data_IF_945913384527
#
_entry.id   IF_945913384527
#
_cell.length_a   1.000
_cell.length_b   1.000
_cell.length_c   1.000
_cell.angle_alpha   90.00
_cell.angle_beta   90.00
_cell.angle_gamma   90.00
#
_symmetry.space_group_name_H-M   'P 1'
#
loop_
_entity.id
_entity.type
_entity.pdbx_description
1 polymer ?
#
# COMPACT_ATOMS: atom_id res chain seq x y z
N UNK A 1 -0.35 -4.97 -7.38
CA UNK A 1 0.97 -6.03 -7.68
C UNK A 1 0.77 -7.13 -6.52
N UNK A 2 0.96 -6.33 -5.41
CA UNK A 2 1.52 -6.88 -3.91
C UNK A 2 0.05 -6.87 -3.12
N UNK A 3 -0.43 -7.85 -3.16
CA UNK A 3 -1.26 -7.87 -2.07
C UNK A 3 -1.22 -7.91 -0.49
N UNK A 4 -0.70 -8.86 0.13
CA UNK A 4 0.21 -8.78 1.59
C UNK A 4 1.33 -9.43 1.63
N UNK A 5 2.17 -9.19 2.51
CA UNK A 5 3.15 -9.92 3.10
C UNK A 5 2.95 -10.59 4.21
N UNK A 6 3.21 -12.52 4.22
CA UNK A 6 2.68 -13.23 5.37
C UNK A 6 4.12 -13.24 5.86
N UNK A 7 4.48 -12.99 7.42
CA UNK A 7 5.68 -12.93 8.20
C UNK A 7 5.46 -14.35 9.12
N UNK A 8 6.64 -14.98 9.31
CA UNK A 8 7.28 -15.87 10.27
C UNK A 8 8.44 -15.92 11.16
N UNK A 9 7.80 -15.73 12.19
CA UNK A 9 9.01 -15.14 13.59
C UNK A 9 9.81 -16.92 13.75
N UNK A 10 10.52 -17.33 13.34
CA UNK A 10 11.48 -18.42 13.47
C UNK A 10 12.64 -17.84 14.77
N UNK A 11 12.07 -18.99 16.01
CA UNK A 11 13.19 -18.62 16.80
C UNK A 11 13.29 -20.16 17.67
N UNK A 12 14.53 -20.80 17.89
CA UNK A 12 15.03 -21.95 18.24
C UNK A 12 14.65 -23.01 17.46
N UNK A 13 14.30 -22.82 16.17
CA UNK A 13 13.46 -23.60 14.68
C UNK A 13 11.96 -23.68 15.41
N UNK A 14 11.62 -23.02 16.42
CA UNK A 14 10.38 -22.72 16.23
C UNK A 14 9.60 -21.85 15.25
N UNK A 15 8.83 -21.70 14.50
CA UNK A 15 8.19 -21.19 13.64
C UNK A 15 6.49 -20.35 14.19
N UNK A 16 6.44 -19.69 14.22
CA UNK A 16 5.45 -18.47 14.49
C UNK A 16 4.54 -17.32 13.56
N UNK A 17 3.68 -17.94 12.91
CA UNK A 17 3.25 -17.28 11.57
C UNK A 17 2.48 -16.21 12.09
N UNK A 18 2.44 -15.15 11.68
CA UNK A 18 1.91 -13.80 11.75
C UNK A 18 0.44 -13.73 10.61
N UNK A 19 0.40 -14.24 9.47
CA UNK A 19 -0.81 -14.04 8.66
C UNK A 19 -1.93 -14.54 9.21
N UNK A 20 -3.06 -14.60 8.41
CA UNK A 20 -4.27 -14.61 8.44
C UNK A 20 -5.28 -14.68 7.56
N UNK A 21 -5.50 -15.94 7.07
CA UNK A 21 -5.94 -15.70 5.95
C UNK A 21 -7.58 -16.65 6.30
N UNK A 22 -8.90 -16.38 5.40
CA UNK A 22 -9.95 -16.73 5.93
C UNK A 22 -10.26 -17.84 4.26
N UNK A 23 -10.48 -18.90 4.82
CA UNK A 23 -10.41 -19.57 3.06
C UNK A 23 -11.98 -20.01 2.95
N UNK A 24 -12.60 -20.41 1.71
CA UNK A 24 -13.79 -20.83 1.39
C UNK A 24 -14.91 -21.38 2.41
N UNK A 25 -13.92 -22.92 2.65
CA UNK A 25 -14.81 -23.48 3.38
C UNK A 25 -15.07 -23.01 5.16
N UNK A 26 -14.54 -21.50 5.40
CA UNK A 26 -14.63 -21.15 6.54
C UNK A 26 -13.46 -21.29 7.44
N UNK A 27 -12.18 -21.90 7.48
CA UNK A 27 -11.35 -22.34 8.09
C UNK A 27 -10.52 -21.22 7.64
N UNK A 28 -10.09 -20.42 9.33
CA UNK A 28 -9.00 -19.44 9.50
C UNK A 28 -7.37 -20.01 9.54
N UNK A 29 -6.81 -20.04 8.72
CA UNK A 29 -5.30 -20.24 8.96
C UNK A 29 -4.07 -19.15 7.99
N UNK A 30 -2.59 -19.11 8.56
CA UNK A 30 -2.72 -19.25 10.12
C UNK A 30 -3.35 -18.33 10.89
N UNK A 31 -3.56 -18.23 12.23
CA UNK A 31 -3.84 -17.52 13.37
C UNK A 31 -3.35 -16.70 14.13
N UNK A 32 -2.46 -16.06 13.25
CA UNK A 32 -1.13 -14.54 13.26
C UNK A 32 -2.09 -13.51 14.89
N UNK A 33 -3.47 -13.76 14.58
CA UNK A 33 -4.04 -12.50 15.12
C UNK A 33 -3.88 -13.25 17.10
N UNK A 34 -3.94 -14.02 16.99
CA UNK A 34 -3.38 -14.36 18.86
C UNK A 34 -2.04 -14.00 19.35
N UNK A 35 -1.32 -13.72 18.48
CA UNK A 35 0.07 -12.78 18.67
C UNK A 35 0.07 -11.60 18.78
N UNK A 36 -0.94 -10.82 18.15
CA UNK A 36 -1.43 -9.15 18.45
C UNK A 36 -1.45 -8.74 19.99
N UNK A 37 -0.23 -8.16 20.40
CA UNK A 37 -0.93 -7.54 21.62
C UNK A 37 -1.59 -6.33 22.05
N UNK A 38 -0.54 -5.31 20.62
CA UNK A 38 -1.30 -3.67 20.91
C UNK A 38 -1.35 -3.42 18.99
N UNK A 39 -2.40 -2.31 18.87
CA UNK A 39 -2.02 -1.82 17.37
C UNK A 39 -2.15 -0.03 18.22
N UNK A 40 -1.83 0.77 17.66
CA UNK A 40 -1.34 2.00 17.60
C UNK A 40 -1.70 2.54 15.96
N UNK A 41 -2.27 3.80 15.67
CA UNK A 41 -2.40 4.40 14.55
C UNK A 41 -1.58 5.36 14.39
N UNK A 42 -0.94 5.66 15.91
CA UNK A 42 -0.16 7.06 15.48
C UNK A 42 1.24 6.87 16.24
N UNK A 43 2.25 7.29 15.63
CA UNK A 43 2.21 8.62 14.34
C UNK A 43 1.80 7.76 12.65
N UNK A 44 1.58 6.45 12.48
CA UNK A 44 1.35 5.78 11.40
C UNK A 44 1.09 4.23 12.20
N UNK A 45 0.58 3.80 11.33
CA UNK A 45 0.28 1.93 11.64
C UNK A 45 1.17 1.11 12.38
N UNK A 46 0.93 0.77 13.52
CA UNK A 46 1.51 -0.06 14.18
C UNK A 46 1.47 -1.61 14.53
N UNK A 47 1.36 -2.41 14.48
CA UNK A 47 1.04 -3.47 15.18
C UNK A 47 2.69 -4.03 16.17
N UNK A 48 2.01 -4.52 17.29
CA UNK A 48 2.76 -4.95 18.10
C UNK A 48 2.53 -6.72 18.62
N UNK A 49 3.63 -7.60 18.37
CA UNK A 49 3.85 -8.78 18.61
C UNK A 49 4.16 -9.43 19.71
N UNK A 50 3.74 -10.87 20.01
CA UNK A 50 4.66 -11.36 21.27
C UNK A 50 4.63 -13.04 20.88
N UNK A 51 5.79 -13.66 20.48
CA UNK A 51 5.68 -15.03 20.08
C UNK A 51 7.43 -15.29 21.15
N UNK A 52 7.39 -16.71 21.79
CA UNK A 52 8.30 -16.85 21.78
C UNK A 52 9.23 -16.31 22.39
N UNK A 53 9.36 -15.55 23.57
CA UNK A 53 9.63 -14.93 24.32
C UNK A 53 10.70 -13.55 23.47
N UNK A 54 10.01 -13.07 21.99
CA UNK A 54 10.44 -12.01 21.72
C UNK A 54 8.97 -11.22 21.02
N UNK A 55 9.46 -9.63 21.14
CA UNK A 55 8.07 -8.80 20.98
C UNK A 55 8.87 -8.01 19.72
N UNK A 56 8.29 -8.07 18.73
CA UNK A 56 8.61 -7.69 17.54
C UNK A 56 7.40 -6.44 16.76
N UNK A 57 7.67 -5.30 16.59
CA UNK A 57 6.79 -4.40 16.28
C UNK A 57 6.48 -4.00 14.40
N UNK A 58 5.59 -3.87 13.83
CA UNK A 58 5.64 -3.73 12.28
C UNK A 58 4.83 -2.74 12.20
N UNK A 59 5.24 -1.81 11.07
CA UNK A 59 5.06 -0.48 11.30
C UNK A 59 4.98 -0.32 9.33
N UNK A 60 4.16 0.33 8.98
CA UNK A 60 3.68 0.97 7.61
C UNK A 60 3.95 2.37 7.63
N UNK A 61 3.92 2.67 6.08
CA UNK A 61 4.59 3.95 5.86
C UNK A 61 4.39 3.73 3.70
N UNK A 62 3.59 4.36 3.28
CA UNK A 62 3.35 4.74 1.96
C UNK A 62 4.75 5.82 1.62
N UNK A 63 4.94 5.57 0.44
CA UNK A 63 6.00 6.83 0.24
C UNK A 63 5.31 8.03 -0.87
N UNK A 64 5.66 8.80 -0.09
CA UNK A 64 5.22 10.46 -1.01
C UNK A 64 5.89 9.98 -2.75
N UNK A 65 4.58 10.63 -3.99
CA UNK A 65 5.22 10.83 -5.60
C UNK A 65 6.41 9.46 -5.75
N UNK A 66 5.89 8.31 -4.87
CA UNK A 66 6.56 6.92 -5.16
C UNK A 66 5.01 5.85 -5.57
N UNK A 67 5.39 4.92 -6.17
CA UNK A 67 4.26 4.15 -6.32
C UNK A 67 4.88 2.89 -5.19
N UNK A 68 5.26 3.00 -3.86
CA UNK A 68 6.24 2.05 -2.62
C UNK A 68 5.07 2.22 -1.17
N UNK A 69 5.53 0.92 -1.11
CA UNK A 69 5.19 0.73 0.79
C UNK A 69 6.60 0.71 1.11
N UNK A 70 7.06 1.13 2.32
CA UNK A 70 7.79 0.56 3.21
C UNK A 70 7.36 -0.09 4.74
N UNK A 71 7.95 -0.97 5.42
CA UNK A 71 7.19 -1.51 6.59
C UNK A 71 8.51 -1.44 7.12
N UNK A 72 8.50 -1.42 8.36
CA UNK A 72 9.60 -1.15 9.38
C UNK A 72 9.12 -2.55 10.16
N UNK A 73 10.09 -3.49 10.14
CA UNK A 73 10.07 -4.33 11.66
C UNK A 73 11.37 -4.12 12.62
N UNK A 74 10.99 -3.91 13.73
CA UNK A 74 11.75 -3.73 15.00
C UNK A 74 11.39 -4.94 16.08
N UNK A 75 12.80 -4.82 16.69
CA UNK A 75 12.80 -6.47 17.63
C UNK A 75 13.04 -5.58 18.78
N UNK A 76 11.89 -5.39 19.45
CA UNK A 76 12.15 -4.69 21.23
C UNK A 76 12.53 -5.28 21.87
N UNK A 77 12.29 -6.71 21.60
CA UNK A 77 12.63 -7.99 23.28
C UNK A 77 13.04 -9.52 22.57
N UNK A 78 14.14 -9.72 22.41
CA UNK A 78 15.16 -11.18 22.37
C UNK A 78 16.11 -11.77 23.20
N UNK A 79 15.59 -12.94 23.45
CA UNK A 79 16.79 -13.42 24.28
C UNK A 79 17.57 -14.07 23.43
N UNK A 80 17.39 -13.87 22.02
CA UNK A 80 18.42 -14.66 21.13
C UNK A 80 18.17 -13.85 19.76
N UNK A 81 18.95 -14.21 18.83
CA UNK A 81 18.99 -13.35 17.51
C UNK A 81 17.21 -14.70 16.84
N UNK A 82 16.79 -13.69 16.30
CA UNK A 82 15.60 -13.96 15.21
C UNK A 82 16.19 -14.54 13.47
N UNK A 83 14.93 -15.45 12.98
CA UNK A 83 14.59 -14.87 11.72
C UNK A 83 13.51 -14.50 11.43
N UNK A 84 13.47 -13.43 10.55
CA UNK A 84 12.05 -12.93 9.85
C UNK A 84 12.03 -13.55 8.43
N UNK A 85 11.13 -14.55 8.25
CA UNK A 85 10.78 -14.70 7.21
C UNK A 85 9.36 -14.03 6.41
N UNK A 86 9.80 -13.89 5.34
CA UNK A 86 8.96 -12.73 4.69
C UNK A 86 8.12 -13.50 3.20
N UNK A 87 6.58 -13.92 2.86
CA UNK A 87 6.17 -14.22 2.23
C UNK A 87 5.23 -13.34 1.50
N UNK A 88 5.53 -12.72 0.28
CA UNK A 88 5.11 -11.77 -0.63
C UNK A 88 3.77 -12.58 -1.30
N UNK A 89 2.96 -12.61 -1.19
CA UNK A 89 1.42 -13.23 -2.02
C UNK A 89 0.89 -11.62 -2.66
N UNK A 90 1.11 -12.25 -4.32
CA UNK A 90 1.05 -11.52 -5.24
C UNK A 90 0.17 -11.38 -5.95
N UNK A 91 -0.93 -10.86 -6.43
CA UNK A 91 -2.17 -9.95 -7.25
C UNK A 91 -1.71 -9.96 -8.71
N UNK A 92 -1.12 -8.96 -9.15
CA UNK A 92 -1.15 -8.71 -10.18
C UNK A 92 -2.55 -8.22 -10.91
N UNK A 93 -3.42 -7.56 -10.49
CA UNK A 93 -4.91 -7.40 -10.84
C UNK A 93 -5.51 -5.82 -10.57
N UNK A 94 -5.91 -5.75 -11.59
CA UNK A 94 -6.83 -4.44 -10.91
C UNK A 94 -7.55 -4.43 -10.00
N UNK A 95 -7.74 -3.42 -9.20
CA UNK A 95 -8.08 -3.38 -7.76
C UNK A 95 -9.47 -4.36 -7.25
N UNK A 96 -10.25 -3.67 -8.53
CA UNK A 96 -12.08 -4.46 -9.07
C UNK A 96 -11.99 -5.93 -9.66
N UNK A 97 -10.73 -6.47 -9.68
CA UNK A 97 -10.81 -8.02 -9.92
C UNK A 97 -10.52 -9.02 -8.96
N UNK A 98 -10.30 -10.11 -9.30
CA UNK A 98 -9.54 -11.04 -8.44
C UNK A 98 -8.77 -11.80 -9.29
N UNK A 99 -7.61 -12.10 -8.50
CA UNK A 99 -6.82 -13.34 -9.54
C UNK A 99 -7.60 -14.87 -9.13
N UNK A 100 -7.07 -15.80 -10.16
CA UNK A 100 -7.33 -17.01 -9.96
C UNK A 100 -6.31 -17.95 -10.58
N UNK A 101 -5.52 -19.10 -9.63
CA UNK A 101 -4.46 -19.64 -10.69
C UNK A 101 -4.25 -19.91 -12.04
N UNK A 102 -3.82 -20.00 -12.41
CA UNK A 102 -3.47 -20.01 -14.20
C UNK A 102 -2.07 -20.16 -14.52
N UNK A 103 -2.20 -21.00 -16.00
CA UNK A 103 -0.47 -21.25 -16.30
C UNK A 103 0.33 -20.27 -17.19
N UNK A 104 -0.71 -18.90 -17.18
CA UNK A 104 0.14 -17.81 -18.05
C UNK A 104 1.06 -16.75 -16.91
N UNK A 105 0.92 -17.12 -16.02
CA UNK A 105 1.23 -16.45 -15.08
C UNK A 105 3.06 -17.15 -15.01
N UNK A 106 3.81 -15.95 -15.45
CA UNK A 106 5.54 -16.06 -15.48
C UNK A 106 5.92 -16.50 -13.88
N UNK A 107 6.14 -17.28 -13.67
CA UNK A 107 7.03 -17.84 -12.54
C UNK A 107 8.40 -17.47 -12.21
N UNK A 108 9.27 -17.19 -12.99
CA UNK A 108 10.39 -16.28 -13.07
C UNK A 108 10.80 -15.08 -12.12
N UNK A 109 11.92 -15.08 -11.17
CA UNK A 109 12.31 -13.90 -11.04
C UNK A 109 13.52 -13.33 -11.40
N UNK A 110 13.91 -11.91 -11.28
CA UNK A 110 15.46 -11.58 -11.29
C UNK A 110 15.75 -11.19 -9.96
N UNK A 111 16.44 -11.49 -9.54
CA UNK A 111 17.44 -11.30 -8.02
C UNK A 111 18.10 -9.96 -8.58
N UNK A 112 17.92 -9.48 -7.38
CA UNK A 112 18.52 -8.03 -7.26
C UNK A 112 18.75 -7.42 -5.67
N UNK A 113 19.69 -6.37 -5.53
CA UNK A 113 20.00 -6.29 -4.52
C UNK A 113 19.41 -6.56 -2.85
N UNK A 114 19.25 -6.83 -1.97
CA UNK A 114 18.51 -7.53 -1.06
C UNK A 114 17.01 -7.75 -0.88
N UNK A 115 17.08 -8.59 -2.29
CA UNK A 115 15.54 -8.97 -2.38
C UNK A 115 15.73 -9.70 -3.58
N UNK A 116 14.01 -9.42 -4.37
CA UNK A 116 13.81 -10.24 -5.80
C UNK A 116 13.11 -9.74 -6.70
N UNK A 117 12.85 -9.30 -7.48
CA UNK A 117 11.65 -8.78 -8.45
C UNK A 117 10.84 -9.99 -9.74
N UNK A 118 9.71 -9.08 -9.73
CA UNK A 118 8.56 -10.52 -10.30
C UNK A 118 7.81 -9.40 -11.45
N UNK A 119 7.48 -10.09 -12.59
CA UNK A 119 6.58 -9.75 -13.46
C UNK A 119 5.85 -10.80 -14.02
N UNK A 120 4.12 -11.28 -13.46
CA UNK A 120 3.74 -12.01 -13.50
C UNK A 120 2.90 -11.90 -15.05
N UNK A 121 2.38 -10.71 -15.52
CA UNK A 121 2.24 -10.75 -17.01
C UNK A 121 2.74 -9.40 -17.59
N UNK A 122 2.92 -10.10 -19.18
CA UNK A 122 3.85 -8.90 -19.46
C UNK A 122 3.24 -7.05 -19.34
N UNK A 123 2.17 -7.23 -19.50
CA UNK A 123 0.96 -5.71 -19.57
C UNK A 123 1.01 -5.26 -17.81
N UNK A 124 1.50 -5.57 -17.14
CA UNK A 124 1.94 -5.06 -15.46
C UNK A 124 3.42 -4.49 -15.58
N UNK A 125 3.97 -3.45 -14.61
CA UNK A 125 4.98 -3.00 -14.34
C UNK A 125 5.57 -4.10 -13.20
N UNK A 126 6.64 -4.35 -12.90
CA UNK A 126 7.51 -5.09 -12.29
C UNK A 126 7.52 -4.93 -10.97
N UNK A 127 6.92 -5.59 -9.95
CA UNK A 127 7.20 -5.63 -8.29
C UNK A 127 8.64 -5.48 -7.81
N UNK A 128 9.20 -4.68 -7.47
CA UNK A 128 10.80 -4.78 -6.80
C UNK A 128 10.67 -5.27 -5.23
N UNK A 129 10.59 -6.05 -4.46
CA UNK A 129 10.65 -6.39 -3.07
C UNK A 129 12.02 -6.73 -2.33
N UNK A 130 12.56 -5.88 -1.66
CA UNK A 130 13.85 -5.61 -0.63
C UNK A 130 14.02 -5.53 0.36
N UNK A 131 14.92 -5.54 1.00
CA UNK A 131 15.41 -5.40 2.30
C UNK A 131 16.37 -4.46 2.36
N UNK A 132 16.32 -3.41 3.49
CA UNK A 132 17.43 -2.57 3.55
C UNK A 132 18.84 -3.64 4.79
N UNK A 133 18.64 -4.58 5.46
CA UNK A 133 19.67 -5.51 5.77
C UNK A 133 20.30 -6.16 4.54
N UNK A 134 20.78 -7.22 4.73
CA UNK A 134 21.03 -8.64 3.61
C UNK A 134 19.83 -9.69 3.78
N UNK A 135 19.36 -10.35 2.89
CA UNK A 135 18.47 -11.18 2.61
C UNK A 135 18.66 -12.18 1.99
N UNK A 136 18.34 -13.13 2.14
CA UNK A 136 18.42 -14.80 1.34
C UNK A 136 16.66 -14.80 0.62
N UNK A 137 16.98 -15.08 -0.83
CA UNK A 137 15.72 -15.08 -1.24
C UNK A 137 15.63 -16.76 -1.53
N UNK A 138 14.47 -17.26 -1.21
CA UNK A 138 14.73 -18.98 -1.89
C UNK A 138 13.41 -18.86 -2.74
N UNK A 139 13.47 -19.35 -3.62
CA UNK A 139 12.40 -19.61 -4.93
C UNK A 139 11.50 -20.60 -4.59
N UNK A 140 10.42 -20.57 -4.49
CA UNK A 140 9.15 -21.44 -3.99
C UNK A 140 8.07 -21.56 -4.13
N UNK A 141 8.04 -21.26 -5.73
CA UNK A 141 6.73 -20.76 -6.36
C UNK A 141 5.29 -21.42 -6.01
N UNK A 142 4.36 -20.77 -5.56
CA UNK A 142 2.92 -22.31 -5.42
C UNK A 142 1.66 -20.99 -5.47
N UNK A 143 0.70 -21.83 -5.68
CA UNK A 143 -0.76 -20.44 -5.16
C UNK A 143 -1.29 -21.17 -3.97
N UNK A 144 -1.86 -20.01 -3.51
CA UNK A 144 -2.59 -20.26 -2.03
C UNK A 144 -3.95 -20.13 -2.56
N UNK A 145 -4.91 -21.28 -2.71
CA UNK A 145 -6.10 -20.72 -3.54
C UNK A 145 -6.74 -20.78 -2.31
N UNK A 146 -7.98 -20.28 -2.93
CA UNK A 146 -9.27 -20.07 -1.87
C UNK A 146 -9.56 -19.51 -0.84
N UNK A 147 -8.71 -18.13 -1.09
CA UNK A 147 -8.68 -17.20 0.12
C UNK A 147 -9.83 -16.38 -0.02
N UNK A 148 -10.46 -16.14 0.77
CA UNK A 148 -12.01 -15.79 0.90
C UNK A 148 -12.05 -14.41 1.64
N UNK A 149 -12.72 -13.09 0.84
CA UNK A 149 -12.59 -11.95 1.05
C UNK A 149 -14.85 -11.68 2.15
N UNK A 150 -14.79 -11.74 2.98
CA UNK A 150 -16.18 -11.97 3.51
C UNK A 150 -16.83 -11.01 3.87
N UNK A 151 -15.96 -9.63 3.30
CA UNK A 151 -16.89 -8.63 2.96
C UNK A 151 -17.30 -8.36 1.87
N UNK A 152 -16.49 -8.53 0.74
CA UNK A 152 -16.70 -8.70 -0.87
C UNK A 152 -18.00 -9.71 -0.98
N UNK A 153 -18.06 -10.78 -0.28
CA UNK A 153 -19.13 -11.72 -0.59
C UNK A 153 -20.35 -10.97 0.36
N UNK A 154 -20.66 -10.23 1.23
CA UNK A 154 -21.33 -9.58 2.17
C UNK A 154 -21.91 -8.35 0.93
N UNK A 155 -21.25 -8.03 0.40
CA UNK A 155 -21.32 -6.92 -0.60
C UNK A 155 -21.93 -8.09 -2.00
N UNK A 156 -22.28 -9.04 -2.35
CA UNK A 156 -22.14 -9.39 -3.60
C UNK A 156 -21.71 -9.65 -4.24
N UNK A 157 -20.00 -9.33 -4.17
CA UNK A 157 -19.33 -9.26 -5.04
C UNK A 157 -18.48 -10.44 -5.16
N UNK A 158 -17.58 -10.66 -5.67
CA UNK A 158 -16.58 -12.18 -6.34
C UNK A 158 -16.06 -11.87 -4.77
N UNK A 159 -15.59 -13.15 -4.06
CA UNK A 159 -14.79 -13.26 -2.84
C UNK A 159 -13.82 -14.13 -3.09
N UNK A 160 -13.46 -14.87 -3.65
CA UNK A 160 -12.57 -16.10 -4.06
C UNK A 160 -11.44 -15.99 -4.29
N UNK A 161 -10.63 -15.58 -4.03
CA UNK A 161 -8.95 -15.66 -4.66
C UNK A 161 -7.96 -16.43 -4.45
N UNK A 162 -7.18 -16.66 -5.46
CA UNK A 162 -6.17 -17.38 -5.47
C UNK A 162 -4.76 -16.41 -5.97
N UNK A 163 -3.63 -16.71 -4.72
CA UNK A 163 -2.79 -15.57 -4.76
C UNK A 163 -1.21 -16.24 -4.52
N UNK A 164 -0.76 -15.71 -5.74
CA UNK A 164 0.98 -16.27 -6.08
C UNK A 164 1.73 -16.00 -5.08
N UNK A 165 2.73 -16.95 -4.80
CA UNK A 165 3.90 -17.11 -3.80
C UNK A 165 4.65 -17.35 -4.29
N UNK A 166 5.53 -16.26 -4.98
CA UNK A 166 7.35 -16.89 -5.66
C UNK A 166 7.97 -17.44 -4.72
N UNK A 167 8.27 -17.06 -3.44
CA UNK A 167 8.56 -17.63 -2.56
C UNK A 167 8.91 -16.57 -1.29
N UNK A 168 10.23 -16.76 -0.72
CA UNK A 168 10.75 -15.87 0.59
C UNK A 168 11.40 -15.37 1.22
N UNK A 169 11.62 -14.65 1.63
CA UNK A 169 13.03 -13.31 1.87
C UNK A 169 12.97 -13.91 3.77
N UNK A 170 14.76 -14.35 4.04
CA UNK A 170 15.03 -14.40 5.32
C UNK A 170 15.97 -13.29 5.31
N UNK A 171 15.35 -12.83 6.78
CA UNK A 171 16.89 -11.89 7.79
C UNK A 171 16.80 -12.12 8.74
N UNK A 172 18.29 -12.34 9.31
CA UNK A 172 18.39 -12.25 10.58
C UNK A 172 18.15 -11.05 11.68
N UNK A 173 17.57 -10.70 12.42
CA UNK A 173 17.53 -10.06 13.63
C UNK A 173 18.25 -10.00 14.63
N UNK A 174 18.26 -9.00 15.77
CA UNK A 174 18.71 -9.23 17.29
C UNK A 174 17.87 -8.19 17.91
N UNK A 175 17.54 -8.32 19.43
CA UNK A 175 17.30 -7.36 19.95
C UNK A 175 17.93 -5.79 19.66
N UNK A 176 16.88 -5.03 19.55
CA UNK A 176 17.29 -3.62 19.20
C UNK A 176 17.44 -2.95 17.52
N UNK A 177 17.46 -4.04 16.18
CA UNK A 177 17.51 -3.92 15.57
C UNK A 177 16.28 -3.95 14.56
N UNK A 178 16.48 -3.18 13.67
CA UNK A 178 15.08 -2.97 12.43
C UNK A 178 15.68 -3.89 11.22
N UNK A 179 14.70 -4.39 10.46
CA UNK A 179 14.63 -3.97 8.87
C UNK A 179 13.71 -3.43 8.14
N UNK A 180 13.63 -2.67 6.95
CA UNK A 180 12.66 -2.17 6.69
C UNK A 180 12.58 -3.12 5.32
N UNK A 181 11.54 -3.16 5.07
CA UNK A 181 10.67 -3.76 3.36
C UNK A 181 10.50 -2.87 2.89
N UNK A 182 10.82 -2.35 1.21
CA UNK A 182 10.24 -1.60 0.21
C UNK A 182 9.97 -2.35 -0.65
N UNK A 183 8.77 -2.64 -0.71
CA UNK A 183 8.16 -3.26 -2.38
C UNK A 183 7.71 -1.76 -2.71
N UNK A 184 7.57 -2.02 -4.00
CA UNK A 184 7.37 -0.85 -5.16
C UNK A 184 7.76 -1.36 -6.94
N UNK A 185 7.78 -0.35 -7.56
CA UNK A 185 7.73 -0.31 -9.26
C UNK A 185 9.09 -0.31 -9.58
N UNK A 186 9.81 0.21 -9.04
CA UNK A 186 11.37 0.20 -9.21
C UNK A 186 12.07 0.04 -8.41
N UNK A 187 13.69 -0.43 -8.66
CA UNK A 187 14.67 -1.15 -7.66
C UNK A 187 15.40 0.36 -7.25
N UNK A 188 15.68 0.18 -5.48
CA UNK A 188 15.89 1.66 -4.89
C UNK A 188 17.49 0.89 -4.04
N UNK A 189 18.15 1.27 -3.88
CA UNK A 189 19.20 1.06 -2.84
C UNK A 189 18.67 1.18 -1.57
N UNK A 190 18.53 -0.13 -1.57
CA UNK A 190 18.29 -0.63 0.28
C UNK A 190 19.21 0.12 1.75
N UNK A 191 20.26 1.16 1.20
CA UNK A 191 20.76 1.55 2.42
C UNK A 191 20.55 2.76 2.73
N UNK A 192 19.58 3.46 1.42
CA UNK A 192 18.75 4.68 1.94
C UNK A 192 17.58 4.31 2.76
N UNK A 193 16.72 3.07 2.63
CA UNK A 193 15.38 3.09 3.31
C UNK A 193 15.32 3.34 4.74
N UNK A 194 16.17 3.25 5.31
CA UNK A 194 16.17 3.57 7.05
C UNK A 194 15.88 5.29 7.13
N UNK A 195 17.02 5.92 6.42
CA UNK A 195 16.51 7.50 6.05
C UNK A 195 15.53 7.90 5.31
N UNK A 196 14.85 7.36 4.71
CA UNK A 196 13.74 7.76 3.62
C UNK A 196 12.80 7.42 4.77
N UNK A 197 12.49 6.31 5.34
CA UNK A 197 11.56 6.09 6.11
C UNK A 197 11.07 7.03 7.78
N UNK A 198 12.68 7.47 7.71
CA UNK A 198 12.80 8.34 9.28
C UNK A 198 12.27 9.58 8.68
N UNK A 199 12.38 10.10 7.44
CA UNK A 199 12.54 11.21 6.89
C UNK A 199 10.84 11.37 6.64
N UNK A 200 9.98 10.51 6.00
CA UNK A 200 8.80 10.58 5.75
C UNK A 200 8.01 10.23 6.92
N UNK A 201 8.07 9.72 8.10
CA UNK A 201 8.08 9.88 10.01
C UNK A 201 8.18 11.14 10.30
N UNK A 202 8.72 12.45 9.93
CA UNK A 202 9.26 13.25 10.42
C UNK A 202 8.47 14.00 9.88
N UNK A 203 7.71 13.82 8.30
CA UNK A 203 7.28 15.05 7.51
C UNK A 203 5.59 14.80 7.29
N UNK A 204 5.11 14.22 8.72
CA UNK A 204 3.93 13.86 8.92
C UNK A 204 3.63 14.95 9.54
N UNK A 205 1.83 15.77 9.18
CA UNK A 205 1.31 16.24 10.02
C UNK A 205 1.09 15.57 11.76
N UNK A 206 1.47 15.55 12.64
CA UNK A 206 1.25 14.84 14.28
C UNK A 206 -0.59 14.89 14.40
N UNK A 207 -0.90 13.75 14.93
CA UNK A 207 -2.47 13.80 14.60
C UNK A 207 -3.33 13.99 16.40
N UNK A 208 -2.42 15.06 16.89
CA UNK A 208 -2.35 15.98 18.15
C UNK A 208 -3.32 16.31 18.69
N UNK A 209 -4.59 16.86 17.61
CA UNK A 209 -5.33 18.02 17.76
C UNK A 209 -6.83 17.23 16.31
N UNK A 210 -7.90 17.98 16.97
CA UNK A 210 -9.14 17.64 15.67
C UNK A 210 -8.56 17.92 14.06
N UNK A 211 -8.03 19.24 14.29
CA UNK A 211 -7.78 20.17 12.92
C UNK A 211 -6.22 19.79 12.22
N UNK A 212 -5.47 18.94 13.19
CA UNK A 212 -4.18 18.26 12.33
C UNK A 212 -4.69 16.81 11.95
N UNK A 213 -5.88 16.19 12.45
CA UNK A 213 -6.45 14.87 12.18
C UNK A 213 -7.06 15.41 10.54
N UNK A 214 -7.84 16.95 10.47
CA UNK A 214 -8.41 16.92 9.50
C UNK A 214 -7.52 17.01 8.41
N UNK A 215 -6.59 18.09 8.69
CA UNK A 215 -5.35 18.57 7.46
C UNK A 215 -5.00 17.04 7.03
N UNK A 216 -4.15 16.10 8.19
CA UNK A 216 -3.90 14.48 7.73
C UNK A 216 -5.00 13.94 6.15
N UNK A 217 -5.70 13.95 6.92
CA UNK A 217 -7.23 13.07 6.04
C UNK A 217 -7.05 13.81 4.83
N UNK A 218 -7.13 15.11 4.95
CA UNK A 218 -7.11 16.02 3.68
C UNK A 218 -6.12 15.64 2.18
N UNK A 219 -4.67 15.78 3.32
CA UNK A 219 -3.32 15.15 1.98
C UNK A 219 -4.19 13.78 1.73
N UNK A 220 -4.65 12.91 1.96
CA UNK A 220 -4.56 11.39 1.45
C UNK A 220 -5.66 11.18 -0.02
N UNK A 221 -6.24 12.41 -0.31
CA UNK A 221 -6.80 12.68 -1.27
C UNK A 221 -5.94 13.18 -2.86
N UNK A 222 -4.92 13.75 -2.54
CA UNK A 222 -4.09 14.52 -3.23
C UNK A 222 -3.03 13.66 -4.14
N UNK A 223 -3.11 13.51 -5.25
CA UNK A 223 -2.49 12.73 -5.76
C UNK A 223 -1.59 13.62 -6.52
N UNK A 224 -0.16 13.06 -6.89
CA UNK A 224 0.88 14.15 -7.47
C UNK A 224 1.49 12.84 -8.83
N UNK A 225 1.43 13.14 -9.83
CA UNK A 225 1.81 12.35 -10.93
C UNK A 225 2.63 12.79 -11.86
N UNK A 226 3.09 12.46 -12.87
CA UNK A 226 3.99 13.41 -13.99
C UNK A 226 3.01 14.07 -14.82
N UNK A 227 1.67 13.65 -14.95
CA UNK A 227 1.09 13.98 -15.95
C UNK A 227 -0.09 15.33 -15.44
N UNK A 228 0.09 15.35 -13.80
CA UNK A 228 -0.45 16.58 -13.30
C UNK A 228 -0.64 16.03 -11.79
N UNK A 229 -1.31 17.32 -10.86
CA UNK A 229 -2.13 17.05 -9.90
C UNK A 229 -3.27 16.81 -9.52
N UNK A 230 -4.09 15.89 -8.97
CA UNK A 230 -5.21 15.36 -9.31
C UNK A 230 -6.15 15.27 -7.87
N UNK A 231 -7.21 14.78 -7.42
CA UNK A 231 -7.90 14.10 -6.30
C UNK A 231 -8.63 13.35 -6.38
N UNK A 232 -8.21 12.22 -5.56
CA UNK A 232 -9.27 11.08 -5.15
C UNK A 232 -11.16 11.41 -4.93
N UNK A 233 -11.57 11.06 -5.76
CA UNK A 233 -13.38 10.96 -5.61
C UNK A 233 -13.43 10.38 -4.45
N UNK A 234 -12.98 9.51 -3.77
CA UNK A 234 -13.13 8.26 -2.71
C UNK A 234 -12.23 7.14 -2.87
N UNK A 235 -11.62 7.74 -1.46
CA UNK A 235 -10.27 6.87 -1.44
C UNK A 235 -10.63 5.15 -0.33
N UNK A 236 -10.35 4.10 -0.81
CA UNK A 236 -9.37 4.07 -2.28
C UNK A 236 -9.97 3.64 -3.15
N UNK A 237 -11.59 3.28 -3.70
CA UNK A 237 -12.30 2.59 -4.49
C UNK A 237 -12.39 3.55 -5.51
N UNK A 238 -12.37 4.70 -5.75
CA UNK A 238 -12.61 5.71 -6.87
C UNK A 238 -11.37 6.23 -7.32
N UNK A 239 -11.00 6.62 -8.85
CA UNK A 239 -10.04 7.16 -9.22
C UNK A 239 -10.56 8.88 -8.76
N UNK A 240 -10.01 9.91 -10.09
CA UNK A 240 -10.24 10.96 -10.00
C UNK A 240 -11.54 11.51 -10.89
N UNK A 241 -12.12 12.57 -10.31
CA UNK A 241 -13.37 12.81 -10.64
C UNK A 241 -13.51 14.80 -10.63
N UNK A 242 -13.83 15.18 -12.03
CA UNK A 242 -13.43 16.62 -12.07
C UNK A 242 -14.53 16.81 -11.10
N UNK A 243 -16.31 16.38 -11.09
CA UNK A 243 -17.30 17.36 -10.32
C UNK A 243 -16.64 17.36 -8.85
N UNK A 244 -16.25 15.96 -8.26
CA UNK A 244 -15.87 15.94 -7.21
C UNK A 244 -14.83 16.74 -6.67
N UNK A 245 -14.04 16.98 -7.32
CA UNK A 245 -12.86 17.73 -7.20
C UNK A 245 -12.92 19.22 -6.63
N UNK A 246 -13.34 19.69 -7.49
CA UNK A 246 -14.32 21.40 -7.30
C UNK A 246 -15.67 21.67 -6.59
N UNK A 247 -16.11 20.28 -6.17
CA UNK A 247 -16.82 20.60 -4.71
C UNK A 247 -16.25 20.12 -3.53
N UNK A 248 -14.56 19.26 -3.50
CA UNK A 248 -14.23 19.01 -2.54
C UNK A 248 -13.15 20.40 -1.70
N UNK A 249 -12.70 21.36 -3.09
CA UNK A 249 -11.17 22.07 -2.71
C UNK A 249 -11.83 23.18 -1.98
N UNK A 250 -12.80 23.87 -1.77
CA UNK A 250 -12.82 24.42 -0.59
C UNK A 250 -12.82 23.94 1.03
N UNK A 251 -12.85 22.94 1.25
CA UNK A 251 -12.55 22.30 2.84
C UNK A 251 -11.22 21.54 2.62
N UNK A 252 -11.14 21.10 1.58
CA UNK A 252 -9.86 20.36 1.72
C UNK A 252 -8.40 21.01 1.26
N UNK A 253 -8.59 22.01 0.39
CA UNK A 253 -7.26 22.97 -0.31
C UNK A 253 -7.55 24.39 0.43
N UNK A 254 -8.43 24.96 -0.23
CA UNK A 254 -8.86 26.64 0.12
C UNK A 254 -8.66 27.13 1.34
N UNK A 255 -9.21 25.86 2.55
CA UNK A 255 -9.45 26.01 3.87
C UNK A 255 -7.87 25.79 4.45
N UNK A 256 -6.93 25.04 4.01
CA UNK A 256 -5.83 24.59 4.59
C UNK A 256 -4.76 25.78 4.17
N UNK A 257 -5.34 27.40 3.46
CA UNK A 257 -4.68 28.18 2.31
C UNK A 257 -3.44 27.33 1.16
N UNK A 258 -3.69 26.05 0.82
CA UNK A 258 -2.86 25.91 -0.05
C UNK A 258 -3.16 26.02 -1.56
N UNK A 259 -2.53 27.22 -1.63
CA UNK A 259 -2.24 28.30 -3.21
C UNK A 259 -2.41 27.11 -4.25
N UNK A 260 -0.82 26.31 -4.09
CA UNK A 260 0.21 25.81 -4.85
C UNK A 260 -1.05 24.55 -5.56
N UNK A 261 -1.17 23.99 -4.56
CA UNK A 261 -2.29 22.35 -4.97
C UNK A 261 -3.20 22.79 -5.68
N UNK A 262 -4.39 23.99 -5.32
CA UNK A 262 -5.05 24.78 -6.10
C UNK A 262 -5.03 24.97 -7.23
N UNK A 263 -3.39 25.45 -7.45
CA UNK A 263 -3.77 25.74 -8.66
C UNK A 263 -2.90 24.99 -9.75
N UNK A 264 -2.33 24.23 -9.08
CA UNK A 264 -1.87 22.48 -9.95
C UNK A 264 -3.08 22.14 -10.03
N UNK A 265 -4.21 21.25 -9.11
CA UNK A 265 -5.25 21.32 -9.43
C UNK A 265 -6.14 21.60 -10.65
N UNK A 266 -6.53 23.02 -10.45
CA UNK A 266 -7.47 24.07 -11.77
C UNK A 266 -6.53 23.61 -13.24
N UNK A 267 -5.21 23.87 -13.00
CA UNK A 267 -4.39 23.20 -14.38
C UNK A 267 -4.81 22.20 -14.79
N UNK A 268 -4.68 21.00 -14.29
CA UNK A 268 -4.83 19.93 -14.80
C UNK A 268 -6.44 19.58 -15.12
N UNK A 269 -7.58 20.61 -14.51
CA UNK A 269 -8.93 20.60 -14.66
C UNK A 269 -9.11 21.18 -16.28
N UNK A 270 -8.41 21.99 -16.27
CA UNK A 270 -8.37 23.20 -17.80
C UNK A 270 -7.89 22.57 -18.73
N UNK A 271 -6.53 21.54 -18.30
CA UNK A 271 -5.66 20.63 -19.72
C UNK A 271 -6.29 19.90 -20.21
N UNK A 272 -7.18 19.04 -19.07
CA UNK A 272 -7.73 18.31 -19.64
C UNK A 272 -9.49 18.09 -19.96
N UNK A 273 -10.20 19.40 -20.43
CA UNK A 273 -11.52 19.65 -20.37
C UNK A 273 -11.65 19.27 -22.10
N UNK A 274 -12.68 18.92 -21.79
CA UNK A 274 -13.35 18.76 -23.65
C UNK A 274 -14.57 19.62 -23.98
N UNK A 275 -14.68 20.58 -24.78
CA UNK A 275 -15.61 21.71 -24.80
C UNK A 275 -15.49 22.43 -22.87
N UNK A 276 -17.37 22.49 -22.71
CA UNK A 276 -16.94 23.04 -21.75
C UNK A 276 -16.91 21.86 -19.93
N UNK A 277 -16.69 20.53 -20.53
CA UNK A 277 -17.11 19.36 -19.64
C UNK A 277 -15.23 18.98 -18.81
N UNK A 278 -15.76 18.96 -17.46
CA UNK A 278 -14.11 18.60 -16.79
C UNK A 278 -14.24 16.92 -16.91
N UNK A 279 -12.86 16.39 -16.87
CA UNK A 279 -12.76 14.94 -17.37
C UNK A 279 -12.97 14.36 -15.63
N UNK A 280 -13.42 13.20 -15.68
CA UNK A 280 -13.15 11.99 -15.05
C UNK A 280 -12.10 11.07 -15.16
N UNK A 281 -11.12 10.84 -14.08
CA UNK A 281 -10.04 9.56 -14.81
C UNK A 281 -10.76 8.27 -13.54
N UNK A 282 -11.39 7.49 -13.96
CA UNK A 282 -11.51 6.38 -13.00
C UNK A 282 -9.87 5.29 -13.10
N UNK A 283 -9.31 4.41 -12.60
CA UNK A 283 -8.40 3.38 -12.89
C UNK A 283 -7.75 3.40 -14.12
N UNK A 284 -8.48 3.47 -14.80
CA UNK A 284 -8.47 3.44 -16.66
C UNK A 284 -7.81 4.49 -16.87
N UNK A 285 -6.80 4.43 -18.01
CA UNK A 285 -6.24 5.72 -18.65
C UNK A 285 -7.27 6.60 -19.62
N UNK A 286 -8.40 6.06 -19.86
CA UNK A 286 -9.44 7.01 -20.40
C UNK A 286 -9.72 7.75 -19.73
N UNK A 287 -10.49 8.88 -20.63
CA UNK A 287 -11.37 10.41 -19.64
C UNK A 287 -12.38 10.31 -20.43
N UNK A 288 -13.96 10.68 -19.48
CA UNK A 288 -14.82 10.13 -19.33
C UNK A 288 -15.27 12.21 -18.94
N UNK A 289 -16.63 12.13 -19.04
CA UNK A 289 -17.33 13.03 -19.41
C UNK A 289 -18.73 13.76 -19.08
N UNK A 290 -19.02 13.46 -17.77
CA UNK A 290 -20.71 12.54 -17.59
C UNK A 290 -21.09 14.02 -16.74
N UNK A 291 -20.26 15.12 -16.31
CA UNK A 291 -21.15 15.59 -15.12
C UNK A 291 -21.33 17.22 -15.70
N UNK A 292 -22.75 17.20 -16.13
CA UNK A 292 -23.13 18.53 -16.54
C UNK A 292 -22.75 20.08 -15.84
N UNK A 293 -23.19 19.85 -14.17
CA UNK A 293 -22.99 20.91 -13.75
C UNK A 293 -21.16 21.14 -13.06
N UNK A 294 -20.45 20.59 -13.87
CA UNK A 294 -18.87 20.69 -13.12
C UNK A 294 -18.55 22.37 -13.51
N UNK A 295 -18.91 22.70 -14.53
CA UNK A 295 -18.67 24.49 -15.45
C UNK A 295 -19.19 25.21 -14.02
N UNK A 296 -20.46 24.99 -13.55
CA UNK A 296 -20.69 26.00 -12.67
C UNK A 296 -19.98 26.00 -11.47
N UNK A 297 -19.78 24.50 -10.94
CA UNK A 297 -18.85 24.53 -9.88
C UNK A 297 -17.38 25.05 -10.03
N UNK A 298 -16.85 25.27 -11.31
CA UNK A 298 -15.60 26.03 -11.16
C UNK A 298 -16.00 27.31 -11.49
N UNK A 299 -16.41 27.81 -11.89
CA UNK A 299 -17.14 29.17 -11.73
C UNK A 299 -16.82 29.84 -10.20
N UNK A 300 -18.13 28.89 -9.48
CA UNK A 300 -17.83 29.25 -8.12
C UNK A 300 -16.70 29.02 -7.12
N UNK A 301 -15.89 28.17 -7.33
CA UNK A 301 -14.73 28.05 -7.13
C UNK A 301 -13.62 29.08 -7.27
N UNK A 302 -13.74 29.65 -8.46
CA UNK A 302 -13.12 31.20 -8.99
C UNK A 302 -13.23 32.27 -8.18
N UNK A 303 -14.40 32.27 -7.47
CA UNK A 303 -15.10 33.19 -6.84
C UNK A 303 -14.36 33.23 -5.29
N UNK A 304 -14.01 32.17 -5.06
CA UNK A 304 -13.55 32.26 -3.58
C UNK A 304 -11.92 32.76 -3.39
#
# INVERSE_FOLDING_TARGET
LLSSIDETVIVNKEEFHFGVHQYEDGTIMPHGHKYIREFSAEPIPKLTYRVGGTRITKEYIFAENDSRIYIRYFVEEAAQPITLRLLPFLAFRNVHMLTHENHVANRKYTPIKNGASWQMYENYDSLFLQTSKSSEYTHAPHWYNKVFYLREFERGYDAVEDLYVPGFLEVELKEGESVIVSAGLEEKNPATFKRQFESMMESRIPRDSFEHCLQNSAQQFIIREKDGTRMFAGFPWFGSCGRDTLLSIPGLILANGDKKTFKELLKYLIDTMQGPFFSNRYYQKSLYYTAVDSPLWFFLILQK
#
